data_IF_557437825939
#
_entry.id   IF_557437825939
#
_cell.length_a   1.000
_cell.length_b   1.000
_cell.length_c   1.000
_cell.angle_alpha   90.00
_cell.angle_beta   90.00
_cell.angle_gamma   90.00
#
_symmetry.space_group_name_H-M   'P 1'
#
loop_
_entity.id
_entity.type
_entity.pdbx_description
1 polymer ?
#
# COMPACT_ATOMS: atom_id res chain seq x y z
N UNK A 1 10.27 0.24 -17.10
CA UNK A 1 10.63 -0.85 -16.39
C UNK A 1 10.57 -2.13 -16.13
N UNK A 2 11.35 -2.86 -16.33
CA UNK A 2 11.55 -4.63 -16.50
C UNK A 2 11.26 -5.00 -15.42
N UNK A 3 10.49 -6.18 -15.22
CA UNK A 3 10.67 -7.29 -14.40
C UNK A 3 11.29 -8.50 -14.63
N UNK A 4 12.34 -8.60 -13.20
CA UNK A 4 13.18 -9.95 -12.96
C UNK A 4 12.27 -10.70 -12.20
N UNK A 5 12.03 -12.15 -12.92
CA UNK A 5 11.73 -12.96 -11.87
C UNK A 5 12.81 -13.78 -11.12
N UNK A 6 12.23 -14.35 -9.73
CA UNK A 6 13.14 -14.80 -8.86
C UNK A 6 13.94 -16.22 -9.08
N UNK A 7 13.13 -16.91 -9.96
CA UNK A 7 13.46 -18.32 -10.20
C UNK A 7 13.97 -18.54 -11.44
N UNK A 8 14.84 -17.38 -11.68
CA UNK A 8 15.93 -17.23 -12.66
C UNK A 8 15.08 -17.97 -14.54
N UNK A 9 13.54 -18.05 -14.48
CA UNK A 9 13.23 -17.89 -15.94
C UNK A 9 13.79 -17.20 -16.40
N UNK A 10 14.05 -17.00 -17.69
CA UNK A 10 14.47 -16.13 -18.71
C UNK A 10 13.71 -14.79 -18.86
N UNK A 11 14.31 -13.33 -18.02
CA UNK A 11 13.74 -12.70 -18.19
C UNK A 11 13.46 -12.53 -19.71
N UNK A 12 14.24 -13.04 -20.53
CA UNK A 12 13.92 -12.99 -21.86
C UNK A 12 11.77 -13.60 -22.30
N UNK A 13 11.62 -13.84 -21.40
CA UNK A 13 10.15 -14.21 -21.99
C UNK A 13 9.02 -12.94 -21.31
N UNK A 14 9.14 -12.04 -21.99
CA UNK A 14 8.36 -10.74 -21.87
C UNK A 14 6.56 -11.09 -21.91
N UNK A 15 6.30 -12.28 -22.54
CA UNK A 15 5.04 -12.27 -22.43
C UNK A 15 5.01 -13.48 -21.05
N UNK A 16 5.38 -14.51 -20.79
CA UNK A 16 4.91 -14.91 -19.54
C UNK A 16 5.06 -14.08 -17.84
N UNK A 17 6.00 -13.24 -18.30
CA UNK A 17 6.30 -12.65 -17.37
C UNK A 17 5.23 -11.59 -17.17
N UNK A 18 4.60 -10.76 -17.96
CA UNK A 18 3.40 -9.89 -18.14
C UNK A 18 2.26 -11.05 -17.80
N UNK A 19 2.46 -12.10 -18.38
CA UNK A 19 0.75 -13.38 -17.91
C UNK A 19 0.76 -13.43 -16.43
N UNK A 20 2.12 -13.36 -15.23
CA UNK A 20 1.89 -13.14 -13.87
C UNK A 20 0.87 -12.11 -13.66
N UNK A 21 0.76 -11.15 -14.12
CA UNK A 21 0.21 -9.47 -13.62
C UNK A 21 -1.22 -9.05 -14.04
N UNK A 22 -1.41 -10.36 -14.60
CA UNK A 22 -3.06 -10.04 -15.60
C UNK A 22 -4.56 -10.03 -14.51
N UNK A 23 -5.09 -9.21 -14.67
CA UNK A 23 -6.35 -8.40 -13.66
C UNK A 23 -5.86 -8.67 -12.09
N UNK A 24 -4.41 -8.35 -11.73
CA UNK A 24 -4.05 -8.22 -10.66
C UNK A 24 -4.33 -6.78 -10.08
N UNK A 25 -4.66 -6.33 -8.91
CA UNK A 25 -4.93 -5.15 -7.94
C UNK A 25 -3.11 -5.09 -7.81
N UNK A 26 -2.36 -3.96 -8.51
CA UNK A 26 -0.98 -4.29 -7.98
C UNK A 26 -1.07 -2.81 -6.58
N UNK A 27 -0.41 -3.03 -5.46
CA UNK A 27 -0.36 -2.18 -4.16
C UNK A 27 1.32 -1.73 -4.47
N UNK A 28 1.60 -0.25 -4.43
CA UNK A 28 2.73 0.37 -4.45
C UNK A 28 2.16 1.39 -3.20
N UNK A 29 3.98 1.64 -2.42
CA UNK A 29 3.56 2.96 -1.66
C UNK A 29 4.57 3.88 -2.75
N UNK A 30 3.37 5.40 -2.03
CA UNK A 30 4.56 6.30 -3.01
C UNK A 30 5.54 6.79 -1.71
N UNK A 31 6.52 7.08 -1.90
CA UNK A 31 7.46 7.68 -0.79
C UNK A 31 7.17 9.26 -1.03
N UNK A 32 6.13 8.93 0.75
CA UNK A 32 5.38 10.20 1.39
C UNK A 32 5.49 10.21 2.28
N UNK A 33 5.19 11.42 3.01
CA UNK A 33 5.22 11.80 4.27
C UNK A 33 5.54 10.47 5.92
N UNK A 34 6.22 10.31 6.68
CA UNK A 34 6.26 9.75 7.45
C UNK A 34 6.93 8.20 6.90
N UNK A 35 6.97 8.05 5.87
CA UNK A 35 7.39 7.24 4.96
C UNK A 35 6.03 5.79 5.28
N UNK A 36 4.38 6.51 5.39
CA UNK A 36 3.27 5.98 6.17
C UNK A 36 2.92 4.88 4.78
N UNK A 37 3.00 4.68 3.47
CA UNK A 37 3.11 3.77 2.74
C UNK A 37 4.00 2.94 2.55
N UNK A 38 5.58 3.00 3.03
CA UNK A 38 6.70 1.48 2.54
C UNK A 38 6.29 1.12 4.07
N UNK A 39 6.40 1.56 5.41
CA UNK A 39 5.85 0.95 6.73
C UNK A 39 4.72 -0.21 6.32
N UNK A 40 3.50 0.26 5.98
CA UNK A 40 2.25 0.01 5.63
C UNK A 40 2.02 -1.60 4.62
N UNK A 41 3.19 -1.50 3.50
CA UNK A 41 3.27 -2.21 2.84
C UNK A 41 4.47 -3.26 3.20
N UNK A 42 5.50 -3.16 3.98
CA UNK A 42 5.88 -3.52 4.88
C UNK A 42 5.67 -4.51 5.85
N UNK A 43 3.97 -4.08 6.96
CA UNK A 43 3.65 -4.46 7.81
C UNK A 43 2.97 -5.64 7.14
N UNK A 44 2.14 -5.32 5.86
CA UNK A 44 1.07 -6.10 4.75
C UNK A 44 1.84 -7.82 4.70
N UNK A 45 3.16 -7.64 4.02
CA UNK A 45 4.12 -8.01 3.26
C UNK A 45 4.67 -9.28 4.68
N UNK A 46 4.95 -8.88 5.26
CA UNK A 46 5.57 -9.44 6.55
C UNK A 46 4.45 -10.36 7.20
N UNK A 47 3.14 -9.81 7.74
CA UNK A 47 2.23 -10.32 8.11
C UNK A 47 1.70 -11.47 7.12
N UNK A 48 1.02 -11.56 5.85
CA UNK A 48 1.31 -12.39 5.18
C UNK A 48 1.67 -13.65 4.85
N UNK A 49 3.29 -13.18 4.77
CA UNK A 49 4.56 -14.21 4.90
C UNK A 49 4.38 -14.82 6.27
N UNK A 50 4.51 -14.18 7.14
CA UNK A 50 4.83 -14.98 8.90
C UNK A 50 3.35 -16.17 9.04
N UNK A 51 1.64 -15.37 8.64
CA UNK A 51 0.80 -16.32 9.36
C UNK A 51 -0.03 -16.66 8.02
N UNK A 52 0.74 -17.35 7.25
CA UNK A 52 0.13 -18.14 6.18
C UNK A 52 -1.28 -18.85 6.40
N UNK A 53 -1.19 -19.43 7.52
CA UNK A 53 -2.21 -20.54 8.09
C UNK A 53 -3.54 -19.49 8.43
N UNK A 54 -3.27 -18.37 9.29
CA UNK A 54 -3.94 -17.05 9.21
C UNK A 54 -5.04 -16.53 8.80
N UNK A 55 -4.68 -16.47 7.76
CA UNK A 55 -5.12 -15.68 6.55
C UNK A 55 -5.03 -16.72 5.00
N UNK A 56 -6.28 -16.39 4.71
CA UNK A 56 -6.72 -17.42 3.40
C UNK A 56 -5.60 -16.72 2.26
N UNK A 57 -4.78 -16.55 2.23
CA UNK A 57 -3.63 -15.42 1.44
C UNK A 57 -2.10 -15.77 1.14
N UNK A 58 -1.70 -16.74 0.57
CA UNK A 58 -0.39 -17.06 0.29
C UNK A 58 0.03 -16.16 0.06
N UNK A 59 1.40 -15.37 0.02
CA UNK A 59 1.93 -14.54 -0.68
C UNK A 59 3.46 -14.64 -0.88
N UNK A 60 4.07 -14.58 -1.66
CA UNK A 60 5.43 -15.13 -2.33
C UNK A 60 6.07 -13.96 -2.78
N UNK A 61 7.39 -14.01 -2.37
CA UNK A 61 8.30 -12.97 -3.40
C UNK A 61 8.04 -13.94 -4.97
N UNK A 62 8.21 -13.04 -6.12
CA UNK A 62 7.86 -13.40 -6.78
C UNK A 62 9.18 -12.75 -8.47
N UNK A 63 10.51 -11.57 -7.74
CA UNK A 63 10.58 -11.26 -8.48
C UNK A 63 10.83 -9.35 -8.10
N UNK A 64 11.91 -9.06 -9.01
CA UNK A 64 11.86 -7.34 -8.87
C UNK A 64 11.79 -6.51 -9.76
N UNK A 65 11.56 -5.40 -9.85
CA UNK A 65 11.00 -4.62 -11.06
C UNK A 65 12.83 -3.85 -10.78
N UNK A 66 13.21 -3.46 -11.79
CA UNK A 66 13.92 -2.65 -12.19
C UNK A 66 13.75 -1.38 -12.97
N UNK A 67 14.13 0.22 -12.72
CA UNK A 67 13.83 0.96 -13.15
C UNK A 67 15.50 2.09 -13.30
N UNK A 68 15.43 2.53 -14.45
CA UNK A 68 16.35 3.83 -14.36
C UNK A 68 16.36 4.68 -13.47
N UNK A 69 14.97 5.03 -12.76
CA UNK A 69 14.54 6.15 -12.29
C UNK A 69 14.70 6.10 -10.62
N UNK A 70 15.22 4.72 -10.16
CA UNK A 70 15.26 4.24 -8.94
C UNK A 70 16.24 4.16 -8.69
N UNK A 71 17.20 4.20 -7.36
CA UNK A 71 18.83 3.48 -6.78
C UNK A 71 18.06 1.80 -6.86
N UNK A 72 19.00 1.29 -7.86
CA UNK A 72 19.63 -0.13 -7.37
C UNK A 72 20.17 -0.23 -6.11
N UNK A 73 19.65 -0.50 -4.89
CA UNK A 73 19.21 -0.47 -3.37
C UNK A 73 19.68 -1.84 -2.72
N UNK A 74 20.50 -2.79 -2.28
CA UNK A 74 20.04 -4.44 -1.77
C UNK A 74 20.16 -3.95 -0.38
N UNK A 75 19.31 -4.63 0.81
CA UNK A 75 19.92 -4.41 2.50
C UNK A 75 19.73 -6.14 2.35
N UNK A 76 20.09 -6.32 3.46
CA UNK A 76 19.93 -7.68 4.67
C UNK A 76 18.30 -7.99 4.67
N UNK A 77 18.12 -9.29 5.20
CA UNK A 77 16.70 -9.93 5.73
C UNK A 77 16.02 -8.43 6.04
N UNK A 78 14.82 -8.01 5.44
CA UNK A 78 13.83 -7.32 6.11
C UNK A 78 12.51 -8.06 7.03
N UNK A 79 12.18 -9.21 6.24
CA UNK A 79 11.06 -10.17 7.31
C UNK A 79 11.34 -11.42 7.69
N UNK A 80 10.26 -12.12 8.34
CA UNK A 80 10.32 -12.48 9.98
C UNK A 80 11.01 -14.12 9.03
N UNK A 81 10.46 -14.40 7.63
CA UNK A 81 10.31 -15.73 7.42
C UNK A 81 11.70 -15.61 5.98
N UNK A 82 12.38 -14.81 6.33
CA UNK A 82 13.80 -14.63 5.00
C UNK A 82 14.81 -14.86 6.15
N UNK A 83 16.15 -15.94 5.07
CA UNK A 83 17.04 -15.98 5.63
C UNK A 83 17.85 -15.33 6.34
N UNK A 84 18.50 -15.30 7.29
CA UNK A 84 19.59 -14.17 7.80
C UNK A 84 20.14 -13.49 6.73
N UNK A 85 20.82 -14.17 5.56
CA UNK A 85 21.83 -13.93 4.51
C UNK A 85 21.00 -13.53 3.28
N UNK A 86 19.70 -13.43 3.21
CA UNK A 86 18.71 -13.21 2.32
C UNK A 86 18.50 -11.57 1.82
N UNK A 87 18.97 -11.43 0.42
CA UNK A 87 18.99 -9.47 0.13
C UNK A 87 17.40 -9.11 -0.23
N UNK A 88 17.27 -8.45 0.48
CA UNK A 88 16.09 -7.34 0.21
C UNK A 88 16.11 -5.98 -0.61
N UNK A 89 15.82 -6.35 -1.95
CA UNK A 89 15.88 -5.56 -2.98
C UNK A 89 14.95 -4.21 -3.59
N UNK A 90 15.30 -3.00 -3.66
CA UNK A 90 14.59 -1.78 -3.88
C UNK A 90 13.54 -2.95 -5.29
N UNK A 91 12.05 -2.56 -5.04
CA UNK A 91 11.14 -2.87 -5.82
C UNK A 91 10.99 -4.44 -6.42
N UNK A 92 11.09 -4.74 -4.54
CA UNK A 92 10.74 -6.25 -4.76
C UNK A 92 9.26 -6.28 -4.92
N UNK A 93 8.59 -7.47 -6.13
CA UNK A 93 7.38 -8.01 -6.25
C UNK A 93 7.51 -9.34 -5.24
N UNK A 94 5.70 -8.88 -4.93
CA UNK A 94 5.53 -10.20 -3.58
C UNK A 94 4.10 -10.34 -4.27
N UNK A 95 3.22 -11.49 -4.66
CA UNK A 95 2.22 -11.67 -5.45
C UNK A 95 1.13 -13.06 -4.81
N UNK A 96 0.24 -12.55 -4.59
CA UNK A 96 -0.84 -14.14 -4.25
C UNK A 96 -1.60 -13.94 -5.35
N UNK A 97 -1.45 -15.20 -6.13
CA UNK A 97 -2.25 -15.49 -7.33
C UNK A 97 -3.93 -16.13 -7.42
N UNK A 98 -4.38 -16.28 -5.87
CA UNK A 98 -5.60 -16.61 -5.81
C UNK A 98 -6.02 -15.38 -4.98
N UNK A 99 -5.81 -14.44 -4.49
CA UNK A 99 -6.37 -13.24 -4.22
C UNK A 99 -6.24 -12.16 -5.71
N UNK A 100 -5.44 -12.35 -6.91
CA UNK A 100 -4.98 -11.75 -7.81
C UNK A 100 -4.33 -10.14 -7.34
N UNK A 101 -3.07 -10.31 -6.16
CA UNK A 101 -2.88 -9.54 -5.57
C UNK A 101 -1.05 -8.65 -5.69
N UNK A 102 -0.78 -8.20 -6.46
CA UNK A 102 0.57 -7.69 -6.56
C UNK A 102 0.77 -6.95 -5.61
N UNK A 103 1.77 -7.00 -4.81
CA UNK A 103 2.42 -5.99 -3.68
C UNK A 103 4.16 -5.36 -4.04
N UNK A 104 3.94 -4.41 -4.56
CA UNK A 104 5.14 -3.73 -4.69
C UNK A 104 6.06 -3.60 -3.44
N UNK A 105 7.05 -3.41 -3.06
CA UNK A 105 8.13 -3.12 -1.96
C UNK A 105 8.89 -1.74 -2.40
N UNK A 106 8.86 -0.46 -2.52
CA UNK A 106 9.79 0.60 -2.41
C UNK A 106 10.96 0.99 -1.35
N UNK A 107 11.92 0.41 -1.04
CA UNK A 107 12.77 0.42 -0.02
C UNK A 107 13.41 1.92 -0.49
N UNK A 108 13.51 2.63 -1.60
CA UNK A 108 13.74 4.04 -1.14
C UNK A 108 13.42 4.88 -2.31
N UNK A 109 13.65 6.43 -1.68
CA UNK A 109 13.03 7.43 -3.14
C UNK A 109 13.80 7.45 -4.27
N UNK A 110 12.98 6.90 -5.82
CA UNK A 110 13.73 8.05 -6.68
C UNK A 110 14.51 8.35 -6.74
N UNK A 111 15.32 8.79 -8.02
CA UNK A 111 16.37 10.09 -8.08
C UNK A 111 16.05 11.00 -8.19
N UNK A 112 16.56 12.25 -7.82
CA UNK A 112 16.44 13.70 -8.13
C UNK A 112 16.16 13.56 -9.61
N UNK A 113 14.90 14.65 -9.66
CA UNK A 113 13.95 15.25 -10.87
C UNK A 113 13.98 13.67 -11.90
N UNK A 114 13.80 12.29 -11.26
CA UNK A 114 13.28 11.09 -12.05
C UNK A 114 11.68 10.58 -11.37
N UNK A 115 11.20 11.67 -10.56
CA UNK A 115 9.58 11.34 -10.35
C UNK A 115 9.29 10.73 -11.24
N UNK A 116 8.99 12.09 -12.19
CA UNK A 116 7.51 11.83 -13.19
C UNK A 116 8.39 10.35 -14.65
N UNK A 117 9.54 10.14 -14.67
CA UNK A 117 9.55 9.18 -15.36
C UNK A 117 9.46 8.02 -14.83
N UNK A 118 9.95 8.07 -13.10
CA UNK A 118 9.46 6.27 -12.48
C UNK A 118 8.12 6.58 -13.10
N UNK A 119 7.15 7.32 -12.39
CA UNK A 119 5.38 7.36 -12.53
C UNK A 119 4.76 6.64 -13.69
N UNK A 120 5.69 7.49 -15.21
CA UNK A 120 5.43 6.86 -16.26
C UNK A 120 5.96 5.38 -16.45
N UNK A 121 7.16 5.37 -16.08
CA UNK A 121 7.30 3.63 -16.19
C UNK A 121 6.79 2.85 -15.34
N UNK A 122 6.25 2.78 -14.25
CA UNK A 122 5.46 2.22 -13.52
C UNK A 122 4.18 1.70 -13.80
N UNK A 123 3.32 3.10 -14.25
CA UNK A 123 2.15 3.07 -15.11
C UNK A 123 1.92 2.10 -16.15
N UNK A 124 2.98 2.75 -17.52
CA UNK A 124 3.17 1.92 -18.36
C UNK A 124 3.47 0.33 -18.31
N UNK A 125 4.51 -0.16 -17.13
CA UNK A 125 4.43 -1.40 -16.86
C UNK A 125 2.90 -2.02 -16.60
N UNK A 126 2.27 -1.22 -15.73
CA UNK A 126 1.14 -1.98 -14.93
C UNK A 126 0.63 -2.07 -16.23
N UNK A 127 -0.04 -1.28 -17.21
CA UNK A 127 -0.65 -1.53 -18.87
C UNK A 127 -0.05 -2.46 -18.82
N UNK A 128 1.15 -2.77 -19.38
CA UNK A 128 1.74 -3.61 -20.44
C UNK A 128 1.61 -4.70 -19.60
N UNK A 129 1.50 -5.31 -18.45
CA UNK A 129 1.46 -6.45 -17.60
C UNK A 129 -0.35 -6.22 -17.49
N UNK A 130 -0.87 -6.15 -18.13
CA UNK A 130 -2.78 -5.91 -18.13
C UNK A 130 -2.79 -6.06 -16.86
N UNK A 131 -2.14 -5.27 -15.61
CA UNK A 131 -3.10 -5.24 -14.38
C UNK A 131 -4.48 -4.30 -14.52
N UNK A 132 -5.73 -4.94 -13.33
CA UNK A 132 -6.48 -4.41 -13.21
C UNK A 132 -6.89 -2.89 -12.73
N UNK A 133 -5.98 -3.16 -11.68
CA UNK A 133 -5.79 -1.50 -10.89
C UNK A 133 -4.81 -1.66 -10.09
N UNK A 134 -4.51 0.25 -9.89
CA UNK A 134 -3.32 0.84 -9.31
C UNK A 134 -3.93 1.18 -7.86
N UNK A 135 -3.27 0.71 -6.80
CA UNK A 135 -3.09 0.61 -5.58
C UNK A 135 -2.48 1.51 -4.89
N UNK A 136 -2.40 3.15 -4.07
CA UNK A 136 -1.21 3.94 -4.48
C UNK A 136 -1.49 4.04 -2.66
N UNK A 137 -0.57 3.67 -1.73
CA UNK A 137 -0.39 3.99 -0.21
C UNK A 137 0.24 5.36 0.12
N UNK A 138 -0.06 6.63 0.89
CA UNK A 138 0.60 7.66 1.33
C UNK A 138 -0.12 8.02 2.67
N UNK A 139 1.37 8.76 3.26
CA UNK A 139 1.11 9.49 3.97
C UNK A 139 0.70 10.71 3.80
N UNK A 140 0.03 11.74 4.51
CA UNK A 140 0.13 13.25 4.10
C UNK A 140 0.68 14.09 5.28
N UNK A 141 0.70 15.17 5.10
CA UNK A 141 1.42 16.21 6.23
C UNK A 141 0.31 16.72 7.36
N UNK A 142 0.03 16.11 8.48
CA UNK A 142 -0.93 16.03 9.40
C UNK A 142 -0.89 17.85 10.39
N UNK A 143 0.23 18.01 10.12
CA UNK A 143 0.71 19.90 10.58
C UNK A 143 -0.26 20.56 10.15
N UNK A 144 -0.81 20.62 8.50
CA UNK A 144 -1.50 22.02 7.75
C UNK A 144 -3.19 21.42 7.99
N UNK A 145 -3.88 20.84 8.67
CA UNK A 145 -4.96 20.05 9.17
C UNK A 145 -6.07 21.35 9.47
N UNK A 146 -6.77 21.95 8.89
CA UNK A 146 -7.51 22.87 9.26
C UNK A 146 -8.81 22.20 9.60
N UNK A 147 -9.42 20.74 9.78
CA UNK A 147 -10.48 20.22 10.31
C UNK A 147 -10.80 20.38 11.65
N UNK A 148 -11.76 20.19 11.80
CA UNK A 148 -12.43 20.06 13.37
C UNK A 148 -12.51 19.31 14.05
N UNK A 149 -11.83 18.05 13.43
CA UNK A 149 -11.62 16.44 14.37
C UNK A 149 -9.67 15.97 13.85
N UNK A 150 -8.68 17.34 14.57
CA UNK A 150 -7.37 16.99 14.58
C UNK A 150 -7.32 15.84 15.62
N UNK A 151 -8.10 15.38 16.10
CA UNK A 151 -7.75 13.92 16.79
C UNK A 151 -8.26 12.82 16.01
N UNK A 152 -8.68 12.59 15.01
CA UNK A 152 -9.31 11.61 14.27
C UNK A 152 -8.09 11.26 12.83
N UNK A 153 -7.69 10.85 12.68
CA UNK A 153 -6.73 10.49 11.57
C UNK A 153 -7.53 9.49 10.36
N UNK A 154 -8.63 10.20 9.59
CA UNK A 154 -9.23 9.56 8.39
C UNK A 154 -8.45 9.38 7.49
N UNK A 155 -8.94 7.85 6.98
CA UNK A 155 -8.34 7.95 5.68
C UNK A 155 -9.01 8.17 4.56
N UNK A 156 -8.23 8.86 3.86
CA UNK A 156 -9.29 9.39 2.46
C UNK A 156 -9.09 8.22 1.27
N UNK A 157 -9.68 8.17 0.65
CA UNK A 157 -9.98 7.08 -0.35
C UNK A 157 -10.30 8.23 -1.52
N UNK A 158 -8.94 7.91 -2.67
CA UNK A 158 -9.20 9.10 -3.88
C UNK A 158 -9.28 7.78 -5.21
N UNK A 159 -10.60 7.58 -5.64
CA UNK A 159 -10.58 7.35 -7.32
C UNK A 159 -10.64 8.11 -8.89
N UNK A 160 -9.51 7.26 -9.33
CA UNK A 160 -9.39 7.87 -10.77
C UNK A 160 -11.01 7.83 -11.55
N UNK A 161 -11.35 8.58 -12.11
CA UNK A 161 -12.71 8.81 -13.27
C UNK A 161 -12.76 7.33 -13.52
N UNK A 162 -11.68 6.57 -13.98
CA UNK A 162 -12.00 4.99 -14.38
C UNK A 162 -11.95 4.14 -13.24
N UNK A 163 -11.52 4.57 -12.23
CA UNK A 163 -11.79 3.39 -10.51
C UNK A 163 -13.39 3.44 -10.57
N UNK A 164 -13.96 4.90 -10.54
CA UNK A 164 -15.54 4.94 -10.26
C UNK A 164 -16.67 4.62 -11.39
N UNK A 165 -15.69 4.27 -12.53
CA UNK A 165 -16.55 3.20 -13.68
C UNK A 165 -16.73 1.92 -13.53
N UNK A 166 -15.58 1.50 -12.74
CA UNK A 166 -15.16 0.03 -12.40
C UNK A 166 -16.48 -0.67 -11.29
N UNK A 167 -17.25 -2.12 -12.50
CA UNK A 167 -17.95 -2.67 -11.97
C UNK A 167 -17.75 -2.76 -10.44
N UNK A 168 -19.20 -2.76 -9.96
CA UNK A 168 -19.76 -3.20 -8.11
C UNK A 168 -18.55 -4.18 -7.65
N UNK A 169 -18.74 -5.60 -9.01
CA UNK A 169 -17.55 -6.45 -8.31
C UNK A 169 -16.16 -6.10 -7.94
N UNK A 170 -15.52 -5.15 -8.41
CA UNK A 170 -14.41 -4.36 -7.95
C UNK A 170 -14.63 -3.22 -6.95
N UNK A 171 -15.59 -2.34 -7.02
CA UNK A 171 -15.68 -1.29 -5.57
C UNK A 171 -15.97 -2.30 -4.77
N UNK A 172 -16.92 -3.36 -4.81
CA UNK A 172 -17.08 -4.08 -3.25
C UNK A 172 -16.00 -4.66 -3.02
N UNK A 173 -15.04 -5.12 -3.85
CA UNK A 173 -13.65 -5.01 -2.83
C UNK A 173 -13.23 -4.06 -1.93
N UNK A 174 -13.70 -2.44 -2.68
CA UNK A 174 -12.96 -1.32 -1.84
C UNK A 174 -13.99 -0.67 -1.02
N UNK A 175 -15.56 -1.16 -1.03
CA UNK A 175 -16.21 -0.63 -0.70
C UNK A 175 -16.79 -0.99 0.87
N UNK A 176 -16.28 -2.12 1.34
CA UNK A 176 -16.49 -2.52 3.30
C UNK A 176 -16.48 -1.85 3.59
N UNK A 177 -16.33 -0.88 3.35
CA UNK A 177 -15.38 0.42 4.51
C UNK A 177 -15.49 1.77 4.35
N UNK A 178 -16.97 2.04 4.26
CA UNK A 178 -17.13 3.57 4.92
C UNK A 178 -17.23 3.39 6.77
N UNK A 179 -15.92 3.49 6.85
CA UNK A 179 -16.18 3.84 8.20
C UNK A 179 -16.03 5.37 8.07
N UNK A 180 -17.15 5.69 8.80
CA UNK A 180 -17.44 6.85 10.01
C UNK A 180 -17.70 7.71 8.02
N UNK A 181 -18.67 7.81 7.87
CA UNK A 181 -19.56 8.96 7.29
C UNK A 181 -18.91 10.51 7.91
N UNK A 182 -18.21 11.07 6.82
CA UNK A 182 -17.84 12.51 7.39
C UNK A 182 -19.83 12.60 7.27
N UNK A 183 -19.99 13.53 8.38
CA UNK A 183 -20.90 13.61 8.65
C UNK A 183 -21.57 14.38 7.68
N UNK A 184 -22.78 14.32 7.31
CA UNK A 184 -23.63 15.03 6.00
C UNK A 184 -23.82 16.42 6.11
N UNK A 185 -23.06 16.86 6.68
CA UNK A 185 -22.62 18.58 6.84
C UNK A 185 -21.76 18.87 5.92
N UNK A 186 -20.34 18.10 5.62
CA UNK A 186 -19.49 18.23 5.12
C UNK A 186 -19.81 17.86 3.15
N UNK A 187 -20.78 17.21 3.02
CA UNK A 187 -21.42 16.58 1.50
C UNK A 187 -21.77 17.98 0.90
N UNK A 188 -21.53 18.81 1.44
CA UNK A 188 -21.92 20.29 0.50
C UNK A 188 -21.05 21.28 0.12
N UNK A 189 -19.46 20.69 0.52
CA UNK A 189 -18.60 21.49 -0.22
C UNK A 189 -17.74 20.13 -0.58
N UNK A 190 -17.75 18.99 -0.90
CA UNK A 190 -16.72 18.34 -1.38
C UNK A 190 -16.10 18.42 -2.66
N UNK A 191 -14.93 18.69 -2.91
CA UNK A 191 -14.50 19.18 -4.26
C UNK A 191 -14.84 18.41 -5.17
N UNK A 192 -15.37 18.90 -6.25
CA UNK A 192 -16.11 18.19 -7.66
C UNK A 192 -15.44 17.42 -8.36
N UNK A 193 -13.35 17.76 -8.55
CA UNK A 193 -12.81 16.96 -9.31
C UNK A 193 -11.65 16.46 -8.75
N UNK A 194 -11.46 15.11 -8.98
CA UNK A 194 -9.58 14.73 -8.73
C UNK A 194 -8.80 15.44 -8.25
N UNK A 195 -8.07 16.70 -9.29
CA UNK A 195 -7.77 17.60 -8.59
C UNK A 195 -7.91 18.41 -7.73
N UNK A 196 -8.73 18.88 -7.49
CA UNK A 196 -9.11 19.37 -6.03
C UNK A 196 -8.78 18.88 -5.16
N UNK A 197 -9.17 17.79 -4.81
CA UNK A 197 -8.76 16.59 -4.04
C UNK A 197 -7.15 17.07 -3.11
N UNK A 198 -6.10 16.68 -4.53
CA UNK A 198 -5.06 16.82 -4.30
C UNK A 198 -4.41 17.96 -3.93
N UNK A 199 -4.95 19.47 -4.34
CA UNK A 199 -4.59 20.64 -4.33
C UNK A 199 -4.52 20.71 -2.75
N UNK A 200 -5.45 20.30 -1.59
CA UNK A 200 -6.15 20.29 -0.13
C UNK A 200 -5.11 18.94 0.27
N UNK A 201 -3.99 18.39 0.10
CA UNK A 201 -3.24 17.09 0.34
C UNK A 201 -1.97 17.70 0.14
N UNK A 202 -0.92 17.84 1.37
CA UNK A 202 0.52 17.80 1.30
C UNK A 202 1.16 17.08 1.66
N UNK A 203 2.36 16.75 1.44
CA UNK A 203 3.12 15.45 1.38
C UNK A 203 3.19 14.59 1.27
N UNK A 204 2.02 13.86 0.42
CA UNK A 204 1.63 12.88 -0.15
C UNK A 204 3.03 12.18 -1.16
N UNK A 205 3.44 12.74 -1.54
CA UNK A 205 5.31 12.34 -2.32
C UNK A 205 4.58 12.04 -3.93
N UNK A 206 4.24 10.93 -4.61
CA UNK A 206 4.73 10.33 -5.34
C UNK A 206 2.79 10.10 -5.65
N UNK A 207 2.11 10.17 -5.02
CA UNK A 207 0.83 9.58 -4.90
C UNK A 207 -0.29 10.09 -5.76
N UNK A 208 -0.14 11.84 -5.86
CA UNK A 208 -0.79 12.88 -6.77
C UNK A 208 -0.12 12.64 -8.22
N UNK A 209 0.76 12.38 -8.24
CA UNK A 209 1.57 12.00 -9.49
C UNK A 209 1.11 10.55 -10.13
N UNK A 210 1.04 9.41 -9.61
CA UNK A 210 0.82 8.38 -9.90
C UNK A 210 -0.67 8.27 -10.38
N UNK A 211 -1.42 9.20 -9.38
CA UNK A 211 -2.73 9.05 -9.47
C UNK A 211 -3.59 9.93 -11.47
N UNK A 212 -2.94 11.13 -11.33
CA UNK A 212 -2.97 11.87 -12.31
C UNK A 212 -2.45 11.02 -13.61
N UNK A 213 -1.51 10.16 -13.86
CA UNK A 213 -0.51 9.21 -14.68
C UNK A 213 -1.56 8.48 -15.32
N UNK A 214 -2.23 7.92 -13.76
CA UNK A 214 -3.30 6.89 -14.15
C UNK A 214 -4.38 7.16 -14.77
N UNK A 215 -4.94 8.23 -14.22
CA UNK A 215 -6.20 9.01 -15.32
C UNK A 215 -5.86 9.25 -16.80
N UNK A 216 -4.18 9.77 -17.21
CA UNK A 216 -4.22 9.92 -18.40
C UNK A 216 -3.73 8.72 -19.16
N UNK A 217 -3.15 7.71 -18.68
CA UNK A 217 -3.49 6.82 -19.46
C UNK A 217 -4.31 5.69 -19.33
N UNK A 218 -5.74 5.83 -18.63
CA UNK A 218 -6.75 4.91 -18.51
C UNK A 218 -6.69 4.02 -17.36
N UNK A 219 -5.27 3.77 -16.63
CA UNK A 219 -5.49 2.68 -15.72
C UNK A 219 -6.15 2.90 -14.85
N UNK A 220 -7.27 1.99 -14.24
CA UNK A 220 -8.07 2.09 -12.78
C UNK A 220 -6.85 2.26 -11.43
N UNK A 221 -7.28 3.21 -10.66
CA UNK A 221 -6.33 3.95 -9.54
C UNK A 221 -7.35 4.22 -8.38
N UNK A 222 -6.53 3.64 -7.21
CA UNK A 222 -6.88 4.01 -6.07
C UNK A 222 -6.04 4.30 -4.96
N UNK A 223 -6.08 5.64 -4.13
CA UNK A 223 -5.20 6.00 -3.53
C UNK A 223 -5.71 5.90 -2.48
N UNK A 224 -5.33 5.61 -1.36
CA UNK A 224 -5.28 5.68 -0.06
C UNK A 224 -4.29 6.51 1.10
N UNK A 225 -5.11 7.97 1.35
CA UNK A 225 -4.26 8.83 1.79
C UNK A 225 -4.58 9.23 3.80
N UNK A 226 -3.51 8.75 4.07
CA UNK A 226 -4.12 9.09 5.82
C UNK A 226 -2.67 9.73 6.42
N UNK A 227 -3.63 11.44 7.19
CA UNK A 227 -2.60 12.13 7.90
C UNK A 227 -1.39 11.65 8.39
N UNK A 228 -0.50 12.06 8.73
CA UNK A 228 0.83 11.81 9.80
C UNK A 228 1.88 12.63 10.02
N UNK A 229 1.94 12.87 11.23
CA UNK A 229 3.35 13.04 11.85
C UNK A 229 4.60 12.39 11.35
N UNK A 230 5.37 13.07 11.26
CA UNK A 230 6.92 12.47 11.45
C UNK A 230 7.60 11.97 12.69
N UNK A 231 7.74 11.14 13.05
CA UNK A 231 8.12 9.69 14.13
C UNK A 231 8.49 8.58 14.06
N UNK A 232 7.49 7.96 15.13
CA UNK A 232 6.93 6.66 15.54
C UNK A 232 5.95 6.54 14.61
N UNK A 233 5.39 5.91 13.80
CA UNK A 233 4.23 5.66 12.64
C UNK A 233 3.94 4.23 12.47
N UNK A 234 4.43 3.24 13.58
CA UNK A 234 4.15 2.23 13.33
C UNK A 234 2.02 2.04 13.60
N UNK A 235 1.50 2.40 14.48
CA UNK A 235 0.25 2.76 14.64
C UNK A 235 -0.64 3.23 13.70
N UNK A 236 -0.53 4.16 12.86
CA UNK A 236 -0.65 5.03 11.48
C UNK A 236 -0.20 3.41 10.60
N UNK A 237 0.93 2.48 10.08
CA UNK A 237 0.89 2.08 9.41
C UNK A 237 0.03 0.59 9.59
N UNK A 238 0.10 0.24 11.06
CA UNK A 238 -1.20 -0.45 11.70
C UNK A 238 -3.04 0.00 11.12
N UNK A 239 -2.83 0.83 11.58
CA UNK A 239 -4.76 1.53 11.00
C UNK A 239 -4.53 1.64 9.34
N UNK A 240 -3.67 2.03 8.55
CA UNK A 240 -3.53 1.92 7.39
C UNK A 240 -3.60 0.03 6.79
N UNK A 241 -2.82 -0.44 6.91
CA UNK A 241 -2.60 -1.91 7.00
C UNK A 241 -4.21 -2.55 7.41
N UNK A 242 -4.63 -2.13 8.41
CA UNK A 242 -6.22 -2.62 8.64
C UNK A 242 -6.95 -2.09 7.67
N UNK A 243 -7.14 -1.34 7.16
CA UNK A 243 -8.28 -0.50 6.49
C UNK A 243 -7.92 -1.48 5.20
N UNK A 244 -6.49 -1.58 4.59
CA UNK A 244 -6.32 -2.41 3.48
C UNK A 244 -6.94 -4.30 3.42
N UNK A 245 -6.62 -4.70 4.54
CA UNK A 245 -6.76 -6.13 4.78
C UNK A 245 -8.44 -6.06 4.58
N UNK A 246 -8.87 -5.24 5.35
CA UNK A 246 -10.45 -5.30 5.27
C UNK A 246 -11.28 -4.54 4.06
N UNK A 247 -10.40 -4.09 3.12
CA UNK A 247 -11.14 -3.22 1.80
C UNK A 247 -10.65 -4.36 0.87
N UNK A 248 -9.45 -5.69 0.76
CA UNK A 248 -8.64 -6.22 -0.19
C UNK A 248 -9.40 -7.63 0.32
N UNK A 249 -10.38 -7.43 1.40
CA UNK A 249 -11.24 -8.86 2.15
C UNK A 249 -10.00 -10.20 2.07
N UNK A 250 -8.85 -9.76 2.61
CA UNK A 250 -7.59 -10.51 3.21
C UNK A 250 -7.80 -10.99 4.39
N UNK A 251 -8.39 -12.35 4.63
CA UNK A 251 -8.09 -13.24 5.60
C UNK A 251 -9.45 -12.96 6.32
N UNK A 252 -10.87 -13.78 5.57
CA UNK A 252 -12.08 -13.75 5.73
C UNK A 252 -12.67 -15.13 6.53
N UNK A 253 -11.38 -15.84 6.57
CA UNK A 253 -11.80 -17.39 7.06
C UNK A 253 -11.88 -17.33 8.73
N UNK A 254 -12.01 -16.03 9.10
CA UNK A 254 -12.38 -16.17 10.55
C UNK A 254 -13.19 -14.93 11.22
N UNK A 255 -13.77 -14.30 10.10
CA UNK A 255 -14.96 -13.28 10.41
C UNK A 255 -16.26 -13.87 9.77
N UNK A 256 -16.30 -15.67 9.80
CA UNK A 256 -17.60 -15.99 9.54
C UNK A 256 -18.16 -16.31 10.79
N UNK A 257 -18.30 -15.77 12.04
CA UNK A 257 -19.48 -16.56 12.71
C UNK A 257 -20.21 -15.52 12.91
N UNK A 258 -21.07 -15.90 13.22
CA UNK A 258 -22.47 -15.29 13.90
C UNK A 258 -22.90 -14.09 13.23
N UNK A 259 -24.22 -14.01 12.01
CA UNK A 259 -24.80 -12.57 11.61
C UNK A 259 -25.50 -12.41 12.94
N UNK A 260 -25.57 -13.55 13.90
CA UNK A 260 -26.45 -12.06 15.06
C UNK A 260 -25.11 -11.83 16.76
N UNK A 261 -24.07 -12.39 16.50
CA UNK A 261 -23.41 -11.47 17.26
C UNK A 261 -22.93 -10.01 16.67
N UNK A 262 -24.12 -9.21 16.81
CA UNK A 262 -23.90 -7.78 16.91
C UNK A 262 -23.31 -7.41 18.29
N UNK A 263 -22.04 -7.57 18.76
CA UNK A 263 -21.24 -6.72 19.85
C UNK A 263 -20.51 -5.61 19.43
N UNK A 264 -21.23 -4.70 20.26
CA UNK A 264 -20.84 -3.42 20.39
C UNK A 264 -19.09 -3.05 20.74
N UNK A 265 -18.22 -4.21 20.29
CA UNK A 265 -16.92 -4.50 20.74
C UNK A 265 -16.08 -4.24 19.89
N UNK A 266 -15.07 -3.23 19.64
CA UNK A 266 -14.23 -2.99 18.54
C UNK A 266 -13.74 -4.36 17.81
N UNK A 267 -13.86 -4.36 16.45
CA UNK A 267 -13.18 -5.39 16.00
C UNK A 267 -11.67 -6.17 16.41
N UNK A 268 -11.82 -7.26 16.40
CA UNK A 268 -10.72 -7.95 17.26
C UNK A 268 -9.67 -7.22 16.32
N UNK A 269 -8.75 -7.04 17.05
CA UNK A 269 -7.22 -6.50 16.10
C UNK A 269 -6.92 -7.14 15.57
N UNK A 270 -6.08 -7.11 14.30
CA UNK A 270 -5.54 -7.95 13.72
C UNK A 270 -4.36 -8.50 13.84
N UNK A 271 -3.94 -9.53 13.84
CA UNK A 271 -2.89 -10.17 14.59
C UNK A 271 -1.46 -9.76 13.57
N UNK A 272 -0.88 -8.65 13.70
CA UNK A 272 0.02 -8.13 12.73
C UNK A 272 1.31 -8.89 13.16
N UNK A 273 2.15 -9.30 12.13
CA UNK A 273 3.26 -10.21 12.97
C UNK A 273 4.40 -8.53 12.17
N UNK A 274 4.83 -8.09 12.81
CA UNK A 274 5.76 -7.06 12.29
C UNK A 274 7.46 -7.17 12.41
N UNK A 275 7.84 -6.59 10.81
CA UNK A 275 9.45 -7.01 10.40
C UNK A 275 10.20 -6.83 10.98
N UNK A 276 11.00 -7.78 11.59
CA UNK A 276 12.07 -7.76 12.19
C UNK A 276 12.99 -5.93 12.20
N UNK A 277 13.29 -5.87 11.25
CA UNK A 277 13.83 -4.65 10.35
C UNK A 277 13.72 -3.57 11.14
N UNK A 278 12.14 -3.51 11.75
CA UNK A 278 11.70 -1.85 12.29
C UNK A 278 12.79 -1.94 13.56
N UNK A 279 12.71 -3.34 14.41
CA UNK A 279 13.66 -3.04 15.61
C UNK A 279 15.00 -2.14 15.35
N UNK A 280 15.60 -2.24 14.21
CA UNK A 280 16.87 -1.15 13.83
C UNK A 280 15.95 0.16 13.48
N UNK A 281 14.84 0.44 12.59
CA UNK A 281 14.43 1.73 12.58
C UNK A 281 13.67 2.77 13.63
N UNK A 282 13.65 2.30 14.79
CA UNK A 282 13.06 2.99 15.61
C UNK A 282 14.08 2.80 16.98
N UNK A 283 15.11 2.56 16.89
CA UNK A 283 16.01 2.00 18.21
C UNK A 283 15.45 1.02 19.16
N UNK A 284 16.61 0.84 20.36
CA UNK A 284 15.95 0.37 21.16
C UNK A 284 14.79 1.37 21.78
N UNK A 285 14.20 1.21 22.94
CA UNK A 285 13.05 1.70 23.87
C UNK A 285 14.23 2.23 24.95
N UNK A 286 14.18 3.31 25.33
CA UNK A 286 15.12 4.27 26.37
C UNK A 286 15.18 3.33 27.58
N UNK A 287 16.05 2.76 27.81
CA UNK A 287 16.26 1.82 28.81
C UNK A 287 16.35 1.98 30.42
N UNK A 288 15.24 1.52 30.96
CA UNK A 288 14.68 2.75 31.95
C UNK A 288 15.66 2.41 33.38
N UNK A 289 16.67 1.27 33.30
CA UNK A 289 17.38 1.90 34.16
C UNK A 289 18.46 3.55 34.33
N UNK A 290 18.29 4.20 32.93
CA UNK A 290 18.79 5.05 33.30
C UNK A 290 17.88 6.39 33.67
N UNK A 291 16.50 6.01 34.34
CA UNK A 291 15.46 6.78 34.67
C UNK A 291 15.31 6.34 36.41
N UNK A 292 16.29 5.63 36.77
CA UNK A 292 16.50 5.21 38.61
C UNK A 292 18.22 5.39 38.77
#
# INVERSE_FOLDING_TARGET
MEFYPQDGANAADSAACAALFVDHTVLVPAVSNANLGQLTIDLLINTLLSNGNTFDVELKCVGHLLSKSAPPIAGGAAFATQQPHALCLNLAVYQSKEKKLTVIQQRAPVLPGKAHTFVQELVEWAISSKAATLGVLAGCDDMLRHDVNMMSRPIRTIYSANAAQLDESILTRFEGLTTETESVHEAAQAPSSSVERWEQIRGAGLAPLLHAKCEELQLPCVAWVMPCAEGNNVLDAAAMATHLFRSLRLGQKHLTTDPDAVSDLMPPALPFAFPPSWNQLFGRGPDVSLYL
#
